data_IF_836358694537
#
_entry.id   IF_836358694537
#
_cell.length_a   1.000
_cell.length_b   1.000
_cell.length_c   1.000
_cell.angle_alpha   90.00
_cell.angle_beta   90.00
_cell.angle_gamma   90.00
#
_symmetry.space_group_name_H-M   'P 1'
#
loop_
_entity.id
_entity.type
_entity.pdbx_description
1 polymer ?
#
# COMPACT_ATOMS: atom_id res chain seq x y z
N UNK A 1 -14.71 1.82 29.00
CA UNK A 1 -14.37 2.19 27.32
C UNK A 1 -13.72 1.35 27.63
N UNK A 2 -13.12 1.04 26.70
CA UNK A 2 -11.94 0.17 26.03
C UNK A 2 -10.83 0.95 25.57
N UNK A 3 -9.67 1.04 25.74
CA UNK A 3 -8.83 2.21 25.10
C UNK A 3 -8.44 0.51 23.91
N UNK A 4 -8.03 0.69 23.02
CA UNK A 4 -7.25 0.22 21.97
C UNK A 4 -6.29 0.82 21.80
N UNK A 5 -5.07 -0.46 21.88
CA UNK A 5 -3.39 -0.15 21.68
C UNK A 5 -3.27 0.11 20.06
N UNK A 6 -2.74 1.28 19.59
CA UNK A 6 -2.61 1.17 17.92
C UNK A 6 -1.22 -0.26 17.71
N UNK A 7 -1.56 -0.78 17.09
CA UNK A 7 -1.09 -1.74 16.29
C UNK A 7 -0.42 -0.96 14.77
N UNK A 8 1.00 -1.89 14.97
CA UNK A 8 1.80 -1.34 13.28
C UNK A 8 2.72 -2.71 13.08
N UNK A 9 2.73 -2.93 11.57
CA UNK A 9 2.78 -4.38 11.01
C UNK A 9 3.52 -3.88 10.01
N UNK A 10 5.01 -4.59 10.33
CA UNK A 10 5.87 -4.30 9.78
C UNK A 10 6.97 -5.60 9.48
N UNK A 11 7.41 -5.25 8.33
CA UNK A 11 7.97 -6.51 7.73
C UNK A 11 9.38 -6.61 6.48
N UNK A 12 10.50 -6.98 6.89
CA UNK A 12 11.38 -6.70 5.94
C UNK A 12 10.87 -7.59 4.01
N UNK A 13 11.17 -6.54 3.28
CA UNK A 13 11.08 -6.77 2.05
C UNK A 13 12.56 -6.27 1.54
N UNK A 14 12.68 -7.61 0.52
CA UNK A 14 13.87 -7.60 -0.20
C UNK A 14 14.58 -7.54 -1.59
N UNK A 15 12.83 -7.33 -2.16
CA UNK A 15 12.51 -7.36 -3.64
C UNK A 15 11.48 -6.47 -3.89
N UNK A 16 12.18 -5.63 -4.88
CA UNK A 16 10.40 -5.19 -6.06
C UNK A 16 9.63 -5.94 -7.10
N UNK A 17 10.66 -7.21 -6.91
CA UNK A 17 9.49 -7.84 -7.99
C UNK A 17 8.02 -8.11 -7.80
N UNK A 18 7.18 -7.79 -8.69
CA UNK A 18 5.94 -7.59 -8.44
C UNK A 18 5.26 -8.78 -7.28
N UNK A 19 5.51 -10.10 -7.75
CA UNK A 19 5.23 -11.01 -7.18
C UNK A 19 5.74 -11.08 -5.45
N UNK A 20 6.87 -10.92 -5.58
CA UNK A 20 7.33 -10.88 -3.67
C UNK A 20 6.77 -9.82 -3.13
N UNK A 21 6.21 -8.78 -3.96
CA UNK A 21 5.81 -7.44 -3.26
C UNK A 21 4.13 -7.94 -2.77
N UNK A 22 3.80 -8.99 -3.24
CA UNK A 22 2.14 -8.91 -3.05
C UNK A 22 2.32 -10.05 -2.07
N UNK A 23 3.37 -10.92 -1.73
CA UNK A 23 3.39 -11.81 -0.86
C UNK A 23 3.91 -10.99 0.42
N UNK A 24 4.87 -9.82 0.39
CA UNK A 24 5.19 -9.39 1.67
C UNK A 24 4.25 -8.44 2.17
N UNK A 25 3.34 -8.30 1.35
CA UNK A 25 2.21 -6.97 1.98
C UNK A 25 0.70 -7.79 2.20
N UNK A 26 0.91 -9.18 1.87
CA UNK A 26 -0.24 -10.18 2.26
C UNK A 26 0.12 -10.27 3.72
N UNK A 27 1.40 -10.56 3.97
CA UNK A 27 2.27 -11.04 4.94
C UNK A 27 1.82 -9.64 6.07
N UNK A 28 2.48 -8.77 5.80
CA UNK A 28 2.22 -7.73 6.44
C UNK A 28 0.77 -7.52 6.96
N UNK A 29 -0.18 -7.51 6.13
CA UNK A 29 -1.38 -7.14 6.03
C UNK A 29 -2.28 -8.02 7.04
N UNK A 30 -1.83 -9.38 7.46
CA UNK A 30 -2.32 -10.36 7.76
C UNK A 30 -2.74 -10.23 9.46
N UNK A 31 -1.73 -9.71 10.38
CA UNK A 31 -1.91 -9.34 11.49
C UNK A 31 -3.47 -8.27 11.74
N UNK A 32 -3.17 -7.75 10.54
CA UNK A 32 -4.26 -6.36 10.59
C UNK A 32 -5.61 -6.64 10.03
N UNK A 33 -5.79 -8.11 9.74
CA UNK A 33 -6.96 -8.67 9.51
C UNK A 33 -7.28 -8.75 8.03
N UNK A 34 -5.89 -8.40 7.00
CA UNK A 34 -6.08 -8.22 5.52
C UNK A 34 -6.13 -6.86 4.86
N UNK A 35 -5.99 -6.99 3.32
CA UNK A 35 -6.78 -5.48 3.26
C UNK A 35 -8.70 -5.56 2.62
N UNK A 36 -9.02 -6.70 3.49
CA UNK A 36 -10.50 -6.75 3.24
C UNK A 36 -10.90 -5.85 5.00
N UNK A 37 -10.32 -5.74 5.68
CA UNK A 37 -10.58 -4.71 7.12
C UNK A 37 -10.33 -3.71 6.90
N UNK A 38 -9.47 -3.15 5.57
CA UNK A 38 -9.48 -1.54 5.09
C UNK A 38 -10.67 -1.22 4.10
N UNK A 39 -10.27 -2.49 3.06
CA UNK A 39 -11.32 -2.24 1.63
C UNK A 39 -12.67 -2.61 1.96
N UNK A 40 -13.30 -2.28 1.24
CA UNK A 40 -14.90 -2.58 1.32
C UNK A 40 -15.58 -2.83 0.00
N UNK A 41 -15.87 -3.22 -0.94
CA UNK A 41 -16.65 -3.01 -2.09
C UNK A 41 -17.51 -2.03 -2.51
N UNK A 42 -17.07 -1.48 -3.43
CA UNK A 42 -17.60 -0.30 -3.66
C UNK A 42 -16.37 0.93 -2.85
N UNK A 43 -15.45 1.01 -2.18
CA UNK A 43 -14.75 2.48 -1.35
C UNK A 43 -14.18 2.50 -3.06
N UNK A 44 -13.63 3.79 -2.71
CA UNK A 44 -13.19 4.97 -3.13
C UNK A 44 -11.47 4.56 -2.47
N UNK A 45 -10.89 4.39 -2.94
CA UNK A 45 -9.51 4.02 -2.07
C UNK A 45 -8.21 5.19 -2.79
N UNK A 46 -8.18 6.08 -1.58
CA UNK A 46 -6.85 6.84 -2.56
C UNK A 46 -5.43 6.45 -2.44
N UNK A 47 -4.19 6.16 -3.23
CA UNK A 47 -3.50 5.40 -3.16
C UNK A 47 -2.99 7.29 -3.19
N UNK A 48 -1.56 7.27 -1.82
CA UNK A 48 -0.78 8.24 -2.12
C UNK A 48 0.61 8.13 -2.26
N UNK A 49 0.88 7.96 -3.56
CA UNK A 49 2.22 7.58 -2.99
C UNK A 49 3.02 8.75 -2.77
N UNK A 50 4.82 8.63 -2.30
CA UNK A 50 5.34 9.36 -1.81
C UNK A 50 6.51 9.87 -3.65
N UNK A 51 5.53 10.59 -3.95
CA UNK A 51 6.65 11.46 -5.53
C UNK A 51 7.11 12.80 -5.29
N UNK A 52 8.64 12.65 -5.19
CA UNK A 52 9.02 13.97 -5.00
C UNK A 52 9.45 14.90 -6.55
N UNK A 53 9.19 15.78 -6.85
CA UNK A 53 9.47 16.74 -7.97
C UNK A 53 11.05 16.95 -7.99
N UNK A 54 11.45 16.51 -9.01
CA UNK A 54 12.90 16.52 -8.92
C UNK A 54 13.24 15.20 -8.92
N UNK A 55 12.69 14.56 -8.32
CA UNK A 55 14.38 13.28 -8.08
C UNK A 55 14.60 11.94 -9.15
N UNK A 56 15.66 11.95 -8.66
CA UNK A 56 15.73 10.71 -9.54
C UNK A 56 14.69 9.40 -9.55
N UNK A 57 14.72 8.40 -10.35
CA UNK A 57 13.93 7.56 -10.41
C UNK A 57 14.51 6.46 -9.48
N UNK A 58 15.81 6.44 -9.41
CA UNK A 58 16.41 5.52 -8.33
C UNK A 58 16.30 5.85 -6.40
N UNK A 59 15.89 7.76 -6.46
CA UNK A 59 15.74 7.89 -5.40
C UNK A 59 14.86 6.96 -4.08
N UNK A 60 15.13 6.52 -3.28
CA UNK A 60 14.53 5.87 -1.95
C UNK A 60 13.83 6.52 -1.44
N UNK A 61 13.69 7.97 -1.44
CA UNK A 61 12.13 8.58 -0.80
C UNK A 61 11.05 8.57 -1.94
N UNK A 62 10.96 7.96 -3.05
CA UNK A 62 9.91 8.17 -4.03
C UNK A 62 9.79 6.63 -4.36
N UNK A 63 8.35 6.36 -3.63
CA UNK A 63 7.46 5.04 -4.01
C UNK A 63 7.59 4.39 -5.13
N UNK A 64 8.09 3.27 -5.34
CA UNK A 64 8.31 2.48 -6.62
C UNK A 64 7.05 2.22 -7.19
N UNK A 65 7.04 2.39 -8.92
CA UNK A 65 5.81 1.95 -9.09
C UNK A 65 5.44 0.71 -9.11
N UNK A 66 6.15 -0.77 -8.52
CA UNK A 66 5.84 -2.00 -8.12
C UNK A 66 4.99 -1.93 -7.63
N UNK A 67 5.14 -1.07 -6.20
CA UNK A 67 4.54 -1.30 -4.84
C UNK A 67 2.87 -0.15 -5.59
N UNK A 68 3.15 0.59 -6.12
CA UNK A 68 1.35 1.34 -6.47
C UNK A 68 0.69 0.25 -7.24
N UNK A 69 1.37 -0.43 -7.87
CA UNK A 69 0.95 -1.49 -9.24
C UNK A 69 0.59 -2.87 -8.19
N UNK A 70 1.01 -3.35 -6.97
CA UNK A 70 0.64 -4.34 -6.18
C UNK A 70 -0.60 -3.94 -5.40
N UNK A 71 -0.59 -2.78 -4.87
CA UNK A 71 -1.46 -1.80 -4.05
C UNK A 71 -2.75 -1.88 -4.65
N UNK A 72 -2.87 -1.16 -5.90
CA UNK A 72 -3.85 -0.90 -6.32
C UNK A 72 -4.32 -2.08 -6.88
N UNK A 73 -4.27 -3.51 -7.23
CA UNK A 73 -4.86 -4.77 -7.76
C UNK A 73 -4.98 -5.16 -6.33
N UNK A 74 -4.35 -4.90 -5.20
CA UNK A 74 -5.24 -5.51 -4.16
C UNK A 74 -6.39 -5.17 -3.57
N UNK A 75 -6.58 -3.60 -3.86
CA UNK A 75 -7.59 -2.80 -3.13
C UNK A 75 -8.72 -2.99 -4.55
N UNK A 76 -8.67 -3.62 -5.69
CA UNK A 76 -9.50 -3.71 -6.94
C UNK A 76 -10.05 -5.28 -6.57
N UNK A 77 -8.98 -6.06 -5.90
CA UNK A 77 -9.38 -7.58 -5.75
C UNK A 77 -10.55 -7.54 -4.34
N UNK A 78 -10.22 -6.49 -3.47
CA UNK A 78 -11.26 -6.12 -2.34
C UNK A 78 -12.96 -5.65 -2.75
N UNK A 79 -12.46 -5.19 -4.23
CA UNK A 79 -13.93 -4.54 -4.78
C UNK A 79 -13.90 -3.18 -4.61
N UNK A 80 -12.65 -2.80 -4.00
CA UNK A 80 -12.57 -0.93 -4.09
C UNK A 80 -12.38 -0.70 -5.36
N UNK A 81 -12.22 0.69 -5.17
CA UNK A 81 -12.03 2.02 -6.54
C UNK A 81 -10.66 2.19 -5.93
N UNK A 82 -9.14 1.99 -6.62
CA UNK A 82 -8.36 2.87 -6.46
C UNK A 82 -8.13 3.88 -7.53
N UNK A 83 -7.87 5.25 -6.60
CA UNK A 83 -7.15 6.43 -7.80
C UNK A 83 -6.03 6.90 -7.11
N UNK A 84 -5.53 7.40 -7.91
CA UNK A 84 -3.57 7.90 -7.11
C UNK A 84 -4.27 9.47 -6.95
N UNK A 85 -3.51 10.03 -6.16
CA UNK A 85 -3.48 11.66 -5.91
C UNK A 85 -2.31 12.15 -5.19
N UNK A 86 -1.69 12.99 -5.37
CA UNK A 86 -0.36 13.68 -4.58
C UNK A 86 -0.71 15.25 -4.09
N UNK A 87 -0.12 15.64 -3.63
CA UNK A 87 0.22 17.21 -3.59
C UNK A 87 1.54 17.16 -3.38
N UNK A 88 2.31 17.63 -4.65
CA UNK A 88 3.62 17.44 -4.41
C UNK A 88 3.98 19.37 -4.13
N UNK A 89 4.59 18.92 -2.44
CA UNK A 89 5.09 20.33 -1.62
C UNK A 89 6.06 21.34 -3.20
#
# INVERSE_FOLDING_TARGET
MQTQTPSVSLIRATSYEVEALRESLETLLEPLGGIRAFVKSGDRVLLKPNLLTGSRPTAECTTRPEMVYVVATMVMEAGGKPFLGDSPA
#
